data_IF_925309739713
#
_entry.id   IF_925309739713
#
_cell.length_a   1.000
_cell.length_b   1.000
_cell.length_c   1.000
_cell.angle_alpha   90.00
_cell.angle_beta   90.00
_cell.angle_gamma   90.00
#
_symmetry.space_group_name_H-M   'P 1'
#
loop_
_entity.id
_entity.type
_entity.pdbx_description
1 polymer ?
#
# COMPACT_ATOMS: atom_id res chain seq x y z
N UNK A 1 -10.97 -4.66 -12.45
CA UNK A 1 -10.71 -3.41 -11.42
C UNK A 1 -9.27 -3.28 -11.90
N UNK A 2 -8.36 -2.18 -12.46
CA UNK A 2 -7.24 -1.56 -12.41
C UNK A 2 -6.43 -1.79 -11.49
N UNK A 3 -5.26 -2.42 -11.42
CA UNK A 3 -4.52 -2.68 -10.61
C UNK A 3 -3.08 -1.69 -10.93
N UNK A 4 -2.90 -0.67 -10.51
CA UNK A 4 -1.47 -0.15 -10.51
C UNK A 4 -0.28 -0.70 -9.63
N UNK A 5 0.80 -1.13 -10.09
CA UNK A 5 2.02 -1.00 -9.31
C UNK A 5 2.55 -0.02 -8.86
N UNK A 6 2.72 -0.27 -7.67
CA UNK A 6 3.22 0.53 -6.59
C UNK A 6 4.44 0.61 -5.73
N UNK A 7 5.71 1.25 -5.45
CA UNK A 7 6.41 1.52 -5.03
C UNK A 7 6.53 1.85 -3.21
N UNK A 8 6.22 1.05 -2.28
CA UNK A 8 6.45 2.03 -0.70
C UNK A 8 7.96 2.57 -0.28
N UNK A 9 8.00 3.77 -0.45
CA UNK A 9 8.72 4.68 -0.27
C UNK A 9 9.04 4.86 1.35
N UNK A 10 8.06 4.93 2.47
CA UNK A 10 8.27 4.97 3.62
C UNK A 10 7.39 4.14 4.50
N UNK A 11 8.20 3.22 5.23
CA UNK A 11 7.28 1.83 5.63
C UNK A 11 7.26 2.21 7.16
N UNK A 12 5.98 2.19 8.06
CA UNK A 12 6.20 2.17 9.55
C UNK A 12 6.33 1.38 10.27
N UNK A 13 6.63 1.22 11.23
CA UNK A 13 7.45 0.12 11.78
C UNK A 13 6.75 -0.56 12.74
N UNK A 14 5.74 -0.41 12.81
CA UNK A 14 4.58 -1.21 13.16
C UNK A 14 4.19 -2.66 12.16
N UNK A 15 4.14 -2.04 10.96
CA UNK A 15 3.61 -2.93 9.65
C UNK A 15 4.80 -3.39 8.98
N UNK A 16 5.99 -3.04 9.00
CA UNK A 16 7.66 -3.31 8.31
C UNK A 16 7.67 -4.92 8.56
N UNK A 17 7.69 -5.61 9.86
CA UNK A 17 7.84 -6.91 9.38
C UNK A 17 7.19 -7.61 8.53
N UNK A 18 6.05 -6.92 8.46
CA UNK A 18 4.97 -7.70 7.55
C UNK A 18 5.08 -7.58 6.17
N UNK A 19 5.29 -6.08 5.78
CA UNK A 19 5.89 -6.02 4.47
C UNK A 19 6.93 -6.07 4.19
N UNK A 20 8.02 -5.98 5.14
CA UNK A 20 9.76 -6.39 4.54
C UNK A 20 9.43 -7.76 3.39
N UNK A 21 8.83 -9.11 4.23
CA UNK A 21 8.72 -10.28 3.19
C UNK A 21 8.06 -10.20 1.94
N UNK A 22 7.16 -8.84 1.89
CA UNK A 22 6.32 -8.84 0.35
C UNK A 22 7.34 -7.27 -0.25
N UNK A 23 8.05 -7.48 0.44
CA UNK A 23 8.18 -5.87 -0.63
C UNK A 23 9.33 -5.81 -1.93
N UNK A 24 9.84 -7.31 -2.06
CA UNK A 24 10.49 -7.65 -3.05
C UNK A 24 9.63 -7.91 -4.47
N UNK A 25 8.21 -8.08 -3.77
CA UNK A 25 7.13 -8.67 -4.61
C UNK A 25 6.33 -7.67 -5.17
N UNK A 26 5.65 -7.89 -6.10
CA UNK A 26 4.76 -6.94 -7.17
C UNK A 26 3.68 -6.77 -6.63
N UNK A 27 3.77 -5.49 -6.09
CA UNK A 27 2.96 -4.23 -5.21
C UNK A 27 1.58 -3.52 -5.84
N UNK A 28 0.52 -4.12 -5.62
CA UNK A 28 -0.45 -3.59 -6.46
C UNK A 28 -1.76 -2.71 -5.76
N UNK A 29 -1.88 -1.35 -6.14
CA UNK A 29 -2.93 -0.84 -5.42
C UNK A 29 -3.96 -1.10 -6.34
N UNK A 30 -5.13 -1.63 -5.35
CA UNK A 30 -6.40 -2.01 -5.46
C UNK A 30 -7.82 -1.16 -5.09
N UNK A 31 -7.22 -0.15 -4.98
CA UNK A 31 -8.80 0.63 -4.51
C UNK A 31 -8.02 2.43 -3.15
N UNK A 32 -8.96 2.82 -2.81
CA UNK A 32 -8.46 3.58 -2.09
C UNK A 32 -9.89 3.94 -1.08
N UNK A 33 -9.74 4.37 0.24
CA UNK A 33 -10.67 4.38 1.47
C UNK A 33 -10.45 5.75 1.68
N UNK A 34 -11.46 6.47 1.82
CA UNK A 34 -11.59 8.08 2.41
C UNK A 34 -11.57 7.98 3.92
N UNK A 35 -10.89 8.34 4.83
CA UNK A 35 -10.84 8.99 6.11
C UNK A 35 -11.67 9.75 6.62
N UNK A 36 -11.55 10.68 6.04
CA UNK A 36 -11.64 12.01 6.02
C UNK A 36 -12.10 13.20 5.05
N UNK A 37 -12.58 14.12 4.82
CA UNK A 37 -12.39 15.00 4.02
C UNK A 37 -11.35 15.11 3.03
N UNK A 38 -9.97 15.78 3.78
CA UNK A 38 -8.85 15.70 2.79
C UNK A 38 -7.95 14.54 3.14
N UNK A 39 -8.58 13.22 3.87
CA UNK A 39 -7.04 12.11 3.63
C UNK A 39 -7.56 10.68 3.33
N UNK A 40 -7.41 10.47 2.57
CA UNK A 40 -7.57 9.42 1.77
C UNK A 40 -6.59 7.94 2.37
N UNK A 41 -6.72 6.92 2.23
CA UNK A 41 -5.75 5.84 2.39
C UNK A 41 -6.10 4.88 1.52
N UNK A 42 -4.56 4.49 0.88
CA UNK A 42 -4.48 3.40 -0.62
C UNK A 42 -4.66 2.43 0.10
N UNK A 43 -5.61 1.09 -0.35
CA UNK A 43 -5.66 -0.22 0.03
C UNK A 43 -4.35 -0.84 -1.02
N UNK A 44 -3.98 -1.48 -0.70
CA UNK A 44 -2.28 -2.24 -1.34
C UNK A 44 -2.94 -3.63 -1.08
N UNK A 45 -2.35 -4.36 -2.12
CA UNK A 45 -2.94 -5.80 -2.20
C UNK A 45 -1.10 -6.41 -2.18
N UNK A 46 -0.99 -7.36 -1.41
CA UNK A 46 0.10 -7.86 -1.49
C UNK A 46 0.10 -9.23 -1.74
N UNK A 47 1.51 -9.99 -2.43
CA UNK A 47 1.40 -11.15 -3.00
C UNK A 47 0.48 -12.35 -2.95
N UNK A 48 0.34 -12.39 -1.16
CA UNK A 48 -0.02 -13.60 -0.70
C UNK A 48 -1.58 -12.74 -0.18
N UNK A 49 -2.39 -12.05 -1.41
CA UNK A 49 -3.47 -11.35 -0.93
C UNK A 49 -3.89 -11.02 0.40
N UNK A 50 -2.91 -10.80 1.12
CA UNK A 50 -3.22 -10.08 1.91
C UNK A 50 -3.26 -8.29 1.57
N UNK A 51 -4.49 -7.79 2.38
CA UNK A 51 -4.52 -6.07 1.84
C UNK A 51 -4.21 -4.96 3.54
N UNK A 52 -3.28 -4.22 2.70
CA UNK A 52 -2.74 -3.27 4.03
C UNK A 52 -3.48 -1.86 3.43
N UNK A 53 -3.40 -1.12 4.42
CA UNK A 53 -3.80 0.46 4.24
C UNK A 53 -2.44 1.55 4.34
N UNK A 54 -2.07 2.37 3.55
CA UNK A 54 -0.92 2.33 3.26
C UNK A 54 -1.37 4.48 3.20
N UNK A 55 -0.82 5.46 3.81
CA UNK A 55 -1.19 6.95 3.33
C UNK A 55 -0.68 7.35 2.09
N UNK A 56 -1.28 8.16 1.02
CA UNK A 56 -0.47 8.89 0.08
C UNK A 56 1.04 9.07 0.29
N UNK A 57 1.36 9.49 1.44
CA UNK A 57 3.11 10.19 1.73
C UNK A 57 4.01 8.87 1.71
N UNK A 58 3.09 7.55 1.72
CA UNK A 58 3.53 6.59 2.18
C UNK A 58 4.41 5.30 1.14
N UNK A 59 3.73 5.89 -0.12
CA UNK A 59 3.53 5.07 -1.37
C UNK A 59 3.87 6.00 -2.46
N UNK A 60 4.75 5.52 -3.67
CA UNK A 60 5.00 6.05 -4.74
C UNK A 60 4.58 5.21 -5.40
N UNK A 61 3.65 6.26 -6.80
CA UNK A 61 2.56 5.30 -7.84
C UNK A 61 3.64 5.20 -9.18
N UNK A 62 3.54 4.35 -9.65
CA UNK A 62 4.68 3.96 -11.09
C UNK A 62 3.72 4.31 -12.08
#
# INVERSE_FOLDING_TARGET
MKKYLIKIDNIPNKIRKKILYHMYNKLYLVGYKRITKKQKVFIIQLSNETRIWLLKSEIILK
#
